data_IF_129172984885
#
_entry.id   IF_129172984885
#
_cell.length_a   1.000
_cell.length_b   1.000
_cell.length_c   1.000
_cell.angle_alpha   90.00
_cell.angle_beta   90.00
_cell.angle_gamma   90.00
#
_symmetry.space_group_name_H-M   'P 1'
#
loop_
_entity.id
_entity.type
_entity.pdbx_description
1 polymer ?
#
# COMPACT_ATOMS: atom_id res chain seq x y z
N UNK A 1 34.07 -25.01 -10.40
CA UNK A 1 34.52 -23.82 -10.72
C UNK A 1 33.06 -22.64 -11.73
N UNK A 2 32.78 -23.91 -12.59
CA UNK A 2 31.73 -23.36 -13.39
C UNK A 2 30.41 -22.61 -12.95
N UNK A 3 30.03 -22.64 -11.86
CA UNK A 3 28.66 -22.67 -10.78
C UNK A 3 28.65 -21.29 -10.06
N UNK A 4 30.02 -20.71 -9.60
CA UNK A 4 30.08 -19.34 -9.01
C UNK A 4 29.55 -18.39 -10.39
N UNK A 5 29.82 -18.66 -11.62
CA UNK A 5 30.06 -17.40 -12.23
C UNK A 5 28.52 -17.15 -12.82
N UNK A 6 27.57 -18.21 -12.82
CA UNK A 6 26.05 -18.41 -13.07
C UNK A 6 25.50 -17.53 -12.04
N UNK A 7 26.06 -17.89 -10.63
CA UNK A 7 25.26 -17.28 -9.49
C UNK A 7 25.67 -15.94 -9.79
N UNK A 8 26.66 -15.07 -9.85
CA UNK A 8 27.04 -13.95 -10.14
C UNK A 8 26.53 -13.10 -11.77
N UNK A 9 26.37 -13.78 -12.60
CA UNK A 9 25.52 -13.44 -13.57
C UNK A 9 23.97 -13.71 -13.30
N UNK A 10 23.20 -14.06 -12.38
CA UNK A 10 21.87 -14.39 -12.12
C UNK A 10 21.62 -13.22 -10.95
N UNK A 11 22.29 -12.73 -10.16
CA UNK A 11 22.88 -11.65 -9.42
C UNK A 11 22.65 -10.21 -9.84
N UNK A 12 23.49 -10.25 -10.89
CA UNK A 12 23.91 -9.28 -11.60
C UNK A 12 22.77 -9.04 -12.93
N UNK A 13 21.93 -9.78 -13.53
CA UNK A 13 20.90 -9.30 -13.74
C UNK A 13 19.79 -8.90 -13.02
N UNK A 14 19.82 -9.91 -12.06
CA UNK A 14 18.53 -9.42 -11.03
C UNK A 14 18.53 -8.03 -10.46
N UNK A 15 19.80 -7.63 -10.23
CA UNK A 15 19.73 -6.40 -9.52
C UNK A 15 19.95 -5.15 -10.83
N UNK A 16 20.42 -5.59 -12.21
CA UNK A 16 20.21 -4.07 -13.32
C UNK A 16 18.66 -4.21 -13.73
N UNK A 17 17.65 -5.57 -13.35
CA UNK A 17 16.22 -5.62 -13.48
C UNK A 17 15.46 -4.64 -12.76
N UNK A 18 15.76 -4.77 -11.24
CA UNK A 18 15.54 -4.36 -10.70
C UNK A 18 15.49 -2.68 -10.32
N UNK A 19 16.52 -2.05 -10.76
CA UNK A 19 16.91 -1.07 -11.14
C UNK A 19 16.17 -0.36 -12.34
N UNK A 20 16.32 -1.46 -13.63
CA UNK A 20 15.00 -0.84 -14.71
C UNK A 20 13.44 -0.43 -14.16
N UNK A 21 13.35 -1.77 -13.72
CA UNK A 21 11.73 -1.49 -12.93
C UNK A 21 11.82 -0.78 -12.35
N UNK A 22 12.30 -0.13 -11.47
CA UNK A 22 12.22 1.13 -10.17
C UNK A 22 12.65 2.41 -11.37
N UNK A 23 13.38 2.59 -12.23
CA UNK A 23 13.31 3.77 -13.18
C UNK A 23 11.60 3.56 -14.52
N UNK A 24 11.71 2.88 -14.67
CA UNK A 24 10.14 2.91 -15.32
C UNK A 24 8.94 3.11 -15.02
N UNK A 25 8.71 2.46 -13.36
CA UNK A 25 8.04 2.67 -12.51
C UNK A 25 7.61 4.27 -12.19
N UNK A 26 8.94 5.11 -12.11
CA UNK A 26 9.04 6.46 -11.67
C UNK A 26 8.60 7.22 -12.69
N UNK A 27 8.41 7.09 -13.34
CA UNK A 27 8.45 7.71 -14.93
C UNK A 27 7.18 7.41 -15.92
N UNK A 28 6.33 6.38 -15.24
CA UNK A 28 5.06 6.06 -15.67
C UNK A 28 3.72 6.62 -15.47
N UNK A 29 3.48 7.39 -14.19
CA UNK A 29 2.21 8.05 -13.99
C UNK A 29 1.73 9.36 -14.52
N UNK A 30 0.30 9.42 -14.97
CA UNK A 30 -0.01 10.41 -15.13
C UNK A 30 -0.78 10.92 -14.45
N UNK A 31 -0.37 12.17 -14.29
CA UNK A 31 -1.32 12.69 -13.96
C UNK A 31 -2.66 13.45 -13.66
N UNK A 32 -3.93 12.71 -12.91
CA UNK A 32 -4.70 13.51 -12.91
C UNK A 32 -5.01 14.70 -12.32
N UNK A 33 -3.91 15.79 -12.40
CA UNK A 33 -4.15 17.46 -11.58
C UNK A 33 -5.19 18.23 -11.67
N UNK A 34 -5.56 19.63 -10.56
CA UNK A 34 -5.78 19.95 -11.18
C UNK A 34 -5.82 20.98 -12.37
N UNK A 35 -7.30 21.11 -12.94
CA UNK A 35 -6.89 21.67 -14.52
C UNK A 35 -6.27 22.83 -14.66
N UNK A 36 -5.74 22.80 -15.13
CA UNK A 36 -4.69 24.76 -15.70
C UNK A 36 -4.80 26.03 -15.44
N UNK A 37 -6.44 26.20 -15.59
CA UNK A 37 -7.07 27.13 -15.76
C UNK A 37 -7.73 26.98 -14.55
N UNK A 38 -7.59 28.46 -13.52
CA UNK A 38 -8.23 28.90 -12.78
C UNK A 38 -9.73 28.24 -12.33
N UNK A 39 -10.50 28.13 -11.03
CA UNK A 39 -11.87 27.48 -10.83
C UNK A 39 -12.45 28.82 -11.58
N UNK A 40 -13.61 27.84 -12.17
CA UNK A 40 -14.48 28.86 -13.24
C UNK A 40 -15.36 29.04 -12.11
N UNK A 41 -16.36 30.72 -12.38
CA UNK A 41 -17.45 30.83 -11.38
C UNK A 41 -18.47 29.37 -11.20
N UNK A 42 -18.67 29.39 -9.81
CA UNK A 42 -19.30 28.49 -9.30
C UNK A 42 -19.25 27.38 -8.99
N UNK A 43 -17.60 26.80 -9.11
CA UNK A 43 -17.05 25.70 -8.65
C UNK A 43 -16.02 25.49 -7.56
N UNK A 44 -16.08 24.63 -7.09
CA UNK A 44 -15.57 24.54 -5.82
C UNK A 44 -14.31 23.38 -6.40
N UNK A 45 -12.90 23.37 -6.26
CA UNK A 45 -12.45 22.85 -6.20
C UNK A 45 -11.95 21.55 -4.85
N UNK A 46 -11.61 20.32 -5.10
CA UNK A 46 -10.92 19.44 -4.36
C UNK A 46 -10.04 19.01 -4.74
N UNK A 47 -9.09 19.23 -4.00
CA UNK A 47 -7.57 18.19 -4.21
C UNK A 47 -7.73 17.36 -2.88
N UNK A 48 -7.09 15.99 -3.27
CA UNK A 48 -7.28 14.65 -2.88
C UNK A 48 -5.79 14.07 -2.74
N UNK A 49 -4.76 14.45 -1.71
CA UNK A 49 -3.56 14.03 -1.36
C UNK A 49 -3.31 12.65 -0.39
N UNK A 50 -2.62 11.10 -0.67
CA UNK A 50 -3.02 10.26 0.27
C UNK A 50 -1.46 10.67 1.17
N UNK A 51 -2.02 10.02 2.66
CA UNK A 51 -1.63 10.27 3.92
C UNK A 51 -0.39 8.95 4.14
N UNK A 52 -1.75 8.00 4.15
CA UNK A 52 -1.05 6.98 4.77
C UNK A 52 -1.82 5.94 3.91
N UNK A 53 -1.69 4.19 4.23
CA UNK A 53 -2.77 3.48 3.86
C UNK A 53 -2.38 2.16 4.96
N UNK A 54 -3.66 1.64 5.45
CA UNK A 54 -4.01 0.74 6.54
C UNK A 54 -4.56 -0.33 5.31
N UNK A 55 -3.17 -1.27 5.16
CA UNK A 55 -3.69 -2.77 4.16
C UNK A 55 -4.43 -3.44 4.84
N UNK A 56 -3.96 -4.00 5.83
CA UNK A 56 -5.36 -4.97 6.56
C UNK A 56 -6.24 -4.03 6.75
N UNK A 57 -6.70 -3.30 7.01
CA UNK A 57 -7.46 -2.68 7.45
C UNK A 57 -8.49 -2.40 6.03
N UNK A 58 -8.19 -1.92 5.27
CA UNK A 58 -8.67 -1.90 4.04
C UNK A 58 -8.75 -0.53 3.70
N UNK A 59 -8.44 0.15 4.23
CA UNK A 59 -8.47 2.10 4.84
C UNK A 59 -7.25 3.03 4.37
N UNK A 60 -7.50 4.20 3.48
CA UNK A 60 -6.46 5.09 3.88
C UNK A 60 -6.96 6.08 4.12
N UNK A 61 -5.98 6.87 4.92
CA UNK A 61 -6.38 8.35 5.44
C UNK A 61 -5.81 9.37 3.82
N UNK A 62 -6.13 9.91 3.67
CA UNK A 62 -6.44 11.32 2.99
C UNK A 62 -6.14 12.58 3.07
N UNK A 63 -5.89 13.40 2.96
CA UNK A 63 -5.60 14.69 3.25
C UNK A 63 -6.59 15.83 1.86
N UNK A 64 -7.53 16.09 2.57
CA UNK A 64 -8.78 16.82 1.30
C UNK A 64 -8.72 18.63 1.39
N UNK A 65 -7.80 19.15 0.50
CA UNK A 65 -8.20 20.47 0.17
C UNK A 65 -8.93 21.10 -0.56
N UNK A 66 -9.95 21.96 -0.06
CA UNK A 66 -10.75 22.43 -0.29
C UNK A 66 -10.53 23.98 -1.18
N UNK A 67 -10.62 24.44 -1.88
CA UNK A 67 -10.83 26.05 -2.28
C UNK A 67 -11.91 25.87 -3.22
N UNK A 68 -12.86 27.52 -2.93
CA UNK A 68 -14.09 27.78 -3.45
C UNK A 68 -13.41 29.34 -4.31
N UNK A 69 -13.96 29.04 -5.64
CA UNK A 69 -13.75 30.24 -6.19
C UNK A 69 -13.90 31.91 -6.03
N UNK A 70 -12.80 32.83 -6.14
CA UNK A 70 -13.45 33.90 -6.05
C UNK A 70 -14.45 35.15 -5.59
N UNK A 71 -15.96 34.12 -6.43
CA UNK A 71 -17.33 34.96 -6.19
C UNK A 71 -18.00 34.29 -5.02
N UNK A 72 -16.95 33.60 -4.55
CA UNK A 72 -17.55 32.82 -3.09
C UNK A 72 -17.16 32.88 -1.88
N UNK A 73 -16.19 33.90 -2.25
CA UNK A 73 -15.28 34.26 -0.81
C UNK A 73 -15.84 36.03 -0.43
N UNK A 74 -15.57 36.54 0.64
CA UNK A 74 -15.58 37.53 1.27
C UNK A 74 -14.72 38.31 1.14
N UNK A 75 -14.71 39.51 1.40
CA UNK A 75 -13.12 40.84 1.66
C UNK A 75 -12.45 40.23 2.48
N UNK A 76 -12.64 39.27 3.57
CA UNK A 76 -11.34 38.33 4.11
C UNK A 76 -10.85 37.24 3.74
N UNK A 77 -11.69 36.73 2.99
CA UNK A 77 -11.12 35.70 2.08
C UNK A 77 -11.52 34.60 2.77
N UNK A 78 -12.89 34.51 3.34
CA UNK A 78 -13.85 33.27 4.07
C UNK A 78 -15.19 33.47 3.29
N UNK A 79 -15.98 32.29 2.92
CA UNK A 79 -17.10 31.79 2.43
C UNK A 79 -18.05 32.64 2.29
N UNK A 80 -18.44 33.51 1.62
CA UNK A 80 -19.88 34.21 1.83
C UNK A 80 -20.64 33.04 2.26
N UNK A 81 -21.29 32.34 1.89
CA UNK A 81 -22.21 31.56 2.34
C UNK A 81 -21.69 30.15 2.84
N UNK A 82 -22.59 29.20 3.70
CA UNK A 82 -22.09 28.00 4.20
C UNK A 82 -21.53 27.22 2.84
N UNK A 83 -20.97 26.34 3.22
CA UNK A 83 -20.30 25.38 1.83
C UNK A 83 -21.12 23.68 2.57
N UNK A 84 -21.45 22.84 2.26
CA UNK A 84 -21.69 21.57 2.65
C UNK A 84 -20.65 20.74 1.34
N UNK A 85 -20.02 19.59 2.24
CA UNK A 85 -19.36 18.76 1.11
C UNK A 85 -19.93 17.07 1.63
N UNK A 86 -19.84 16.20 0.74
CA UNK A 86 -19.94 14.81 1.20
C UNK A 86 -19.54 14.29 0.22
N UNK A 87 -18.41 13.16 1.07
CA UNK A 87 -17.65 11.90 0.67
C UNK A 87 -17.90 10.90 1.29
N UNK A 88 -18.13 9.84 -0.30
CA UNK A 88 -17.98 8.48 0.22
C UNK A 88 -17.05 7.94 -0.63
N UNK A 89 -16.81 6.79 -0.31
CA UNK A 89 -16.96 5.82 0.64
C UNK A 89 -15.78 6.45 1.76
N UNK A 90 -16.45 7.12 3.22
CA UNK A 90 -15.49 7.28 4.81
C UNK A 90 -15.75 7.02 5.59
N UNK A 91 -14.88 6.03 6.46
CA UNK A 91 -14.91 5.33 7.71
C UNK A 91 -16.10 6.16 8.46
N UNK A 92 -15.71 7.49 8.49
CA UNK A 92 -16.18 8.58 9.45
C UNK A 92 -17.65 8.86 9.24
N UNK A 93 -18.08 10.31 9.31
CA UNK A 93 -19.25 10.97 8.84
C UNK A 93 -18.40 11.50 7.89
N UNK A 94 -19.30 11.43 6.69
CA UNK A 94 -18.82 11.59 5.07
C UNK A 94 -19.20 13.27 4.76
N UNK A 95 -20.14 13.71 5.84
CA UNK A 95 -20.50 15.47 5.91
C UNK A 95 -19.14 16.13 5.96
N UNK A 96 -19.16 17.15 5.55
CA UNK A 96 -18.81 18.41 6.09
C UNK A 96 -19.04 19.98 5.70
N UNK A 97 -19.27 20.24 7.36
CA UNK A 97 -20.36 21.82 6.87
C UNK A 97 -19.18 22.98 7.22
N UNK A 98 -18.75 23.92 6.14
CA UNK A 98 -17.65 24.88 6.32
C UNK A 98 -18.93 26.00 6.28
N UNK A 99 -19.06 26.87 7.84
CA UNK A 99 -20.03 27.64 8.05
C UNK A 99 -19.17 28.99 6.97
N UNK A 100 -20.62 29.91 7.13
CA UNK A 100 -19.94 31.11 6.74
C UNK A 100 -18.97 32.35 7.25
N UNK A 101 -17.44 32.84 6.22
CA UNK A 101 -16.65 33.36 6.79
C UNK A 101 -15.17 32.50 6.76
N UNK A 102 -15.84 31.07 7.84
CA UNK A 102 -14.71 29.99 6.88
C UNK A 102 -13.93 29.97 6.14
N UNK A 103 -12.51 30.56 6.10
CA UNK A 103 -11.67 30.01 4.74
C UNK A 103 -11.39 28.97 5.08
N UNK A 104 -11.42 28.47 3.67
CA UNK A 104 -11.49 26.66 3.14
C UNK A 104 -10.04 26.50 3.34
N UNK A 105 -9.90 25.17 3.36
CA UNK A 105 -8.33 24.70 4.13
C UNK A 105 -8.55 22.69 3.84
N UNK A 106 -7.60 22.68 4.65
CA UNK A 106 -7.26 21.02 4.77
C UNK A 106 -7.49 20.34 5.56
N UNK A 107 -8.29 19.08 5.33
CA UNK A 107 -8.75 18.11 6.24
C UNK A 107 -8.34 16.79 6.19
N UNK A 108 -8.43 16.14 6.92
CA UNK A 108 -7.63 14.69 7.22
C UNK A 108 -9.11 13.53 6.98
N UNK A 109 -9.29 12.94 5.92
CA UNK A 109 -10.36 11.71 5.96
C UNK A 109 -9.96 10.46 5.94
N UNK A 110 -10.55 9.45 6.65
CA UNK A 110 -10.13 8.24 5.83
C UNK A 110 -10.96 7.15 5.03
N UNK A 111 -10.72 7.21 3.66
CA UNK A 111 -11.65 6.16 2.76
C UNK A 111 -11.58 4.70 2.83
N UNK A 112 -12.71 4.15 3.01
CA UNK A 112 -12.39 2.87 2.85
C UNK A 112 -11.97 1.90 1.49
N UNK A 113 -11.36 1.59 1.44
CA UNK A 113 -10.79 0.56 0.18
C UNK A 113 -10.40 -0.72 0.52
N UNK A 114 -11.87 -1.17 -0.51
CA UNK A 114 -11.90 -2.98 -0.36
C UNK A 114 -10.29 -3.48 -0.86
N UNK A 115 -10.12 -4.72 -0.38
CA UNK A 115 -9.20 -5.10 -1.00
C UNK A 115 -8.57 -6.35 -0.22
N UNK A 116 -7.78 -7.35 -0.64
CA UNK A 116 -7.10 -8.46 0.56
C UNK A 116 -5.16 -7.87 0.66
N UNK A 117 -4.80 -7.88 1.41
CA UNK A 117 -3.48 -7.99 2.10
C UNK A 117 -2.98 -9.06 1.99
N UNK A 118 -3.55 -10.93 1.74
CA UNK A 118 -3.31 -12.14 2.02
C UNK A 118 -2.76 -12.27 0.58
N UNK A 119 -2.93 -11.81 -0.70
CA UNK A 119 -2.61 -11.67 -1.77
C UNK A 119 -1.21 -11.24 -2.15
N UNK A 120 -0.28 -10.25 -1.00
CA UNK A 120 0.76 -9.71 -1.05
C UNK A 120 1.99 -10.72 -1.39
N UNK A 121 3.19 -9.80 -2.50
CA UNK A 121 3.11 -8.29 -2.77
C UNK A 121 1.93 -7.92 -3.62
N UNK A 122 0.82 -9.08 -4.52
CA UNK A 122 0.13 -8.97 -5.55
C UNK A 122 -0.85 -8.09 -5.30
N UNK A 123 -1.33 -7.55 -4.35
CA UNK A 123 -2.72 -6.83 -3.78
C UNK A 123 -3.03 -5.77 -4.51
N UNK A 124 -4.07 -6.11 -4.78
CA UNK A 124 -4.88 -4.48 -5.15
C UNK A 124 -5.87 -4.24 -4.10
N UNK A 125 -6.40 -3.02 -4.59
CA UNK A 125 -7.41 -2.27 -3.70
C UNK A 125 -8.06 -1.28 -4.82
N UNK A 126 -9.19 -1.46 -4.54
CA UNK A 126 -10.11 -0.53 -5.59
C UNK A 126 -11.45 -0.06 -4.22
N UNK A 127 -11.71 1.36 -4.78
CA UNK A 127 -12.83 2.24 -4.50
C UNK A 127 -13.03 3.12 -5.80
N UNK A 128 -14.48 3.57 -5.46
CA UNK A 128 -15.14 4.59 -6.38
C UNK A 128 -15.39 5.63 -5.10
N UNK A 129 -14.18 6.48 -5.17
CA UNK A 129 -14.73 8.02 -4.52
C UNK A 129 -15.36 9.09 -4.63
N UNK A 130 -16.77 9.47 -4.44
CA UNK A 130 -17.59 10.51 -4.78
C UNK A 130 -17.60 11.91 -4.20
N UNK A 131 -17.04 12.33 -4.20
CA UNK A 131 -17.49 14.28 -3.79
C UNK A 131 -18.53 15.18 -4.47
N UNK A 132 -19.88 14.81 -3.44
CA UNK A 132 -20.81 16.33 -3.62
C UNK A 132 -20.55 17.38 -2.93
N UNK A 133 -20.51 18.60 -3.42
CA UNK A 133 -21.13 20.01 -2.84
C UNK A 133 -22.23 20.89 -3.05
N UNK A 134 -22.53 21.41 -2.12
CA UNK A 134 -23.86 22.32 -1.99
C UNK A 134 -23.51 23.82 -1.26
N UNK A 135 -24.09 24.77 -1.98
CA UNK A 135 -23.99 25.86 -1.25
C UNK A 135 -25.33 26.50 -0.20
N UNK A 136 -25.11 26.50 0.94
CA UNK A 136 -26.65 27.05 1.36
C UNK A 136 -27.01 28.41 0.77
N UNK A 137 -28.11 28.98 0.18
CA UNK A 137 -28.05 30.19 -0.17
C UNK A 137 -29.35 30.36 1.06
N UNK A 138 -29.68 31.46 1.83
CA UNK A 138 -31.31 32.20 2.63
C UNK A 138 -31.61 30.72 2.77
N UNK A 139 -30.76 29.65 3.74
CA UNK A 139 -31.72 28.63 4.13
C UNK A 139 -32.18 27.43 3.15
N UNK A 140 -31.77 27.59 1.31
CA UNK A 140 -31.80 25.95 0.65
C UNK A 140 -30.23 26.04 0.35
N UNK A 141 -30.29 24.61 0.25
CA UNK A 141 -28.88 24.23 -0.23
C UNK A 141 -29.11 23.62 -2.23
N UNK A 142 -28.28 24.46 -2.80
CA UNK A 142 -27.99 24.36 -4.01
C UNK A 142 -26.72 23.65 -4.36
N UNK A 143 -26.68 22.56 -5.77
CA UNK A 143 -25.68 21.53 -5.84
C UNK A 143 -24.69 22.69 -6.07
N UNK A 144 -23.23 22.17 -6.07
CA UNK A 144 -22.26 22.96 -7.10
C UNK A 144 -21.27 21.67 -7.31
N UNK A 145 -20.71 22.71 -8.36
CA UNK A 145 -19.86 21.24 -9.57
C UNK A 145 -18.37 21.17 -8.68
N UNK A 146 -18.28 20.41 -8.43
CA UNK A 146 -17.31 19.91 -7.84
C UNK A 146 -15.90 19.36 -8.92
N UNK A 147 -14.44 20.56 -8.68
CA UNK A 147 -13.69 20.01 -9.79
C UNK A 147 -12.51 19.62 -8.98
N UNK A 148 -11.36 18.74 -9.54
CA UNK A 148 -10.46 18.20 -9.11
C UNK A 148 -10.15 16.76 -9.01
N UNK A 149 -9.01 16.26 -8.27
CA UNK A 149 -8.84 14.97 -8.29
C UNK A 149 -7.67 14.59 -7.28
N UNK A 150 -7.67 13.79 -7.53
CA UNK A 150 -6.17 12.49 -6.88
C UNK A 150 -5.33 13.24 -7.14
N UNK A 151 -3.87 14.15 -6.35
CA UNK A 151 -2.74 14.57 -6.20
C UNK A 151 -1.55 13.31 -6.40
N UNK A 152 -1.51 12.82 -7.35
CA UNK A 152 -0.15 12.32 -6.98
C UNK A 152 1.14 12.55 -5.89
N UNK A 153 0.66 12.49 -4.73
CA UNK A 153 1.87 11.90 -3.54
C UNK A 153 2.22 10.90 -3.94
N UNK A 154 3.83 10.88 -4.18
CA UNK A 154 4.24 9.41 -4.23
C UNK A 154 3.96 8.87 -2.63
N UNK A 155 3.11 8.36 -2.35
CA UNK A 155 3.12 7.52 -1.25
C UNK A 155 4.10 6.50 -1.17
N UNK A 156 4.94 6.13 -0.66
CA UNK A 156 6.29 5.21 -0.49
C UNK A 156 5.95 3.85 -0.70
N UNK A 157 6.00 3.10 -1.42
CA UNK A 157 5.87 1.48 -1.46
C UNK A 157 4.69 1.50 -2.09
N UNK A 158 3.82 2.45 -2.19
CA UNK A 158 2.45 2.38 -3.28
C UNK A 158 2.48 2.44 -4.90
N UNK A 159 1.56 2.09 -5.68
CA UNK A 159 1.19 2.74 -7.18
C UNK A 159 0.20 3.18 -6.51
N UNK A 160 -0.91 4.09 -6.84
CA UNK A 160 -1.55 4.98 -6.57
C UNK A 160 -2.41 5.53 -8.05
N UNK A 161 -3.25 4.84 -8.53
CA UNK A 161 -3.86 5.70 -9.81
C UNK A 161 -5.47 5.82 -9.43
N UNK A 162 -5.74 7.07 -10.15
CA UNK A 162 -6.76 7.28 -10.12
C UNK A 162 -7.43 8.32 -11.32
N UNK A 163 -8.56 7.85 -12.03
CA UNK A 163 -9.12 7.85 -13.01
C UNK A 163 -10.30 8.38 -12.73
N UNK A 164 -10.90 9.99 -13.50
CA UNK A 164 -12.28 10.08 -13.67
C UNK A 164 -12.85 8.96 -14.02
N UNK A 165 -14.34 8.59 -12.99
CA UNK A 165 -15.09 8.06 -13.26
C UNK A 165 -16.45 8.67 -13.89
N UNK A 166 -17.58 7.77 -14.66
CA UNK A 166 -18.82 8.56 -15.11
C UNK A 166 -19.31 9.65 -13.99
N UNK A 167 -19.47 10.76 -14.72
CA UNK A 167 -19.86 11.94 -13.88
C UNK A 167 -21.73 11.45 -13.42
N UNK A 168 -21.28 11.14 -12.03
CA UNK A 168 -22.99 10.65 -11.64
C UNK A 168 -23.32 12.26 -10.88
N UNK A 169 -24.84 11.98 -11.12
CA UNK A 169 -25.65 12.66 -9.54
C UNK A 169 -25.02 12.09 -8.28
N UNK A 170 -24.46 13.78 -7.29
CA UNK A 170 -23.81 13.17 -6.15
C UNK A 170 -24.90 13.84 -5.13
N UNK A 171 -25.47 13.45 -3.98
CA UNK A 171 -26.18 13.75 -3.03
C UNK A 171 -25.40 14.65 -2.08
N UNK A 172 -25.76 15.82 -1.64
CA UNK A 172 -25.38 15.94 -0.06
C UNK A 172 -26.04 15.61 0.62
N UNK A 173 -25.47 14.03 1.26
CA UNK A 173 -26.32 13.52 2.33
C UNK A 173 -25.42 13.66 3.92
N UNK A 174 -26.28 13.94 4.51
CA UNK A 174 -26.25 13.70 6.12
C UNK A 174 -25.61 12.43 6.67
N UNK A 175 -24.55 12.30 6.97
CA UNK A 175 -23.89 10.72 6.86
C UNK A 175 -24.81 10.15 8.55
N UNK A 176 -25.37 11.23 9.59
CA UNK A 176 -26.03 10.93 10.82
C UNK A 176 -27.47 10.57 10.60
N UNK A 177 -28.16 11.30 9.63
CA UNK A 177 -29.46 11.39 9.96
C UNK A 177 -29.74 10.82 8.24
N UNK A 178 -29.25 10.52 7.42
CA UNK A 178 -29.46 9.94 6.07
C UNK A 178 -30.20 11.34 5.77
N UNK A 179 -30.43 11.99 5.93
CA UNK A 179 -31.28 13.07 5.41
C UNK A 179 -30.41 13.86 3.70
N UNK A 180 -30.99 13.47 2.99
CA UNK A 180 -30.72 14.47 1.12
C UNK A 180 -30.70 15.82 1.72
N UNK A 181 -29.73 17.16 2.03
CA UNK A 181 -30.13 18.08 1.04
C UNK A 181 -29.95 18.71 0.24
N UNK A 182 -29.36 17.87 -0.68
CA UNK A 182 -29.25 18.63 -2.23
C UNK A 182 -28.66 17.25 -3.32
N UNK A 183 -29.19 17.13 -4.11
CA UNK A 183 -28.91 16.03 -4.92
C UNK A 183 -29.11 16.76 -6.34
N UNK A 184 -28.37 16.86 -7.71
CA UNK A 184 -27.88 16.98 -8.66
C UNK A 184 -26.76 17.01 -9.52
N UNK A 185 -26.07 17.27 -10.60
CA UNK A 185 -25.50 17.08 -11.41
C UNK A 185 -24.19 18.03 -10.44
N UNK A 186 -22.98 17.23 -11.29
CA UNK A 186 -21.23 17.98 -10.40
C UNK A 186 -20.57 16.94 -9.46
N UNK A 187 -21.20 15.84 -8.93
CA UNK A 187 -20.25 15.57 -8.03
C UNK A 187 -18.98 14.91 -8.99
N UNK A 188 -17.42 15.00 -8.06
CA UNK A 188 -16.41 14.43 -8.63
C UNK A 188 -16.40 13.06 -8.26
N UNK A 189 -16.44 11.77 -9.68
CA UNK A 189 -16.12 10.73 -9.47
C UNK A 189 -14.84 10.05 -9.45
N UNK A 190 -14.36 9.70 -8.74
CA UNK A 190 -12.98 8.97 -9.43
C UNK A 190 -12.13 7.14 -9.07
N UNK A 191 -12.56 6.80 -9.99
CA UNK A 191 -12.33 5.30 -9.48
C UNK A 191 -10.80 5.20 -8.90
N UNK A 192 -10.36 5.13 -7.96
CA UNK A 192 -9.03 4.77 -7.52
C UNK A 192 -9.00 3.55 -7.15
N UNK A 193 -7.50 3.30 -7.51
CA UNK A 193 -7.00 1.81 -7.35
C UNK A 193 -5.90 1.67 -7.00
N UNK A 194 -5.57 0.96 -5.57
CA UNK A 194 -4.03 0.75 -5.15
C UNK A 194 -3.39 -0.57 -5.39
N UNK A 195 -2.29 -0.41 -5.52
CA UNK A 195 -1.25 -1.34 -5.49
C UNK A 195 0.28 -1.53 -5.18
N UNK A 196 0.48 -2.40 -4.75
CA UNK A 196 2.42 -2.34 -4.54
C UNK A 196 2.80 -1.84 -5.54
N UNK A 197 3.89 -0.66 -5.16
CA UNK A 197 4.84 -0.40 -6.20
C UNK A 197 6.18 -1.33 -6.46
N UNK A 198 6.18 -1.49 -8.28
CA UNK A 198 7.22 -2.62 -8.69
C UNK A 198 8.60 -3.08 -7.20
N UNK A 199 9.28 -1.29 -6.73
CA UNK A 199 10.41 -1.98 -5.94
C UNK A 199 9.85 -2.54 -4.88
N UNK A 200 8.55 -2.42 -4.35
CA UNK A 200 7.98 -2.91 -2.94
C UNK A 200 7.98 -4.63 -3.64
N UNK A 201 7.23 -4.82 -4.70
CA UNK A 201 7.21 -6.17 -5.15
C UNK A 201 8.35 -6.56 -5.52
N UNK A 202 9.48 -6.10 -6.02
CA UNK A 202 10.71 -6.55 -6.25
C UNK A 202 11.80 -6.96 -4.78
N UNK A 203 11.81 -5.95 -4.15
CA UNK A 203 12.36 -6.57 -2.69
C UNK A 203 11.69 -7.37 -1.85
N UNK A 204 10.92 -7.39 -1.82
CA UNK A 204 9.40 -8.63 -1.09
C UNK A 204 10.30 -10.00 -2.45
N UNK A 205 10.23 -10.19 -3.53
CA UNK A 205 10.69 -11.24 -4.41
C UNK A 205 11.77 -11.62 -4.03
N UNK A 206 12.53 -10.94 -3.97
CA UNK A 206 13.81 -10.84 -3.70
C UNK A 206 14.57 -11.62 -2.03
N UNK A 207 13.84 -10.96 -0.87
CA UNK A 207 13.81 -11.59 0.21
C UNK A 207 13.46 -13.46 0.06
N UNK A 208 12.33 -12.73 -0.33
CA UNK A 208 11.55 -14.60 -0.31
C UNK A 208 12.28 -15.33 -0.97
N UNK A 209 13.05 -15.27 -2.24
CA UNK A 209 14.29 -15.96 -2.65
C UNK A 209 15.10 -16.25 -1.97
N UNK A 210 15.87 -15.54 -1.26
CA UNK A 210 17.02 -15.48 -0.26
C UNK A 210 16.90 -16.45 0.84
N UNK A 211 15.74 -15.80 1.77
CA UNK A 211 14.51 -16.85 2.54
C UNK A 211 14.70 -18.36 1.90
N UNK A 212 14.10 -18.63 0.94
CA UNK A 212 14.06 -20.22 0.43
C UNK A 212 15.60 -20.59 -0.17
N UNK A 213 16.42 -19.39 -1.06
CA UNK A 213 18.16 -20.24 -0.91
C UNK A 213 18.53 -20.94 0.67
N UNK A 214 18.36 -19.53 1.87
CA UNK A 214 18.91 -20.30 3.30
C UNK A 214 18.35 -21.60 3.33
N UNK A 215 17.25 -21.59 2.81
CA UNK A 215 16.69 -23.12 3.89
C UNK A 215 17.13 -24.73 2.49
N UNK A 216 17.39 -24.00 1.63
CA UNK A 216 17.98 -25.08 0.50
C UNK A 216 19.43 -25.60 0.97
N UNK A 217 20.20 -24.15 1.38
CA UNK A 217 21.65 -24.13 1.60
C UNK A 217 21.39 -24.75 3.22
N UNK A 218 21.07 -24.68 3.57
CA UNK A 218 21.04 -25.75 5.06
C UNK A 218 20.72 -27.24 4.64
N UNK A 219 19.61 -27.62 4.21
CA UNK A 219 19.36 -28.92 3.76
C UNK A 219 20.70 -29.56 3.05
N UNK A 220 21.35 -28.60 2.41
CA UNK A 220 22.88 -29.22 1.20
C UNK A 220 23.84 -29.44 2.51
N UNK A 221 23.86 -28.10 3.23
CA UNK A 221 25.08 -28.24 4.27
C UNK A 221 24.90 -29.73 4.70
N UNK A 222 24.01 -30.18 5.52
CA UNK A 222 23.32 -31.36 6.37
C UNK A 222 23.84 -32.56 5.49
N UNK A 223 23.19 -32.77 4.42
CA UNK A 223 23.71 -33.98 3.41
C UNK A 223 25.13 -33.62 2.96
N UNK A 224 25.74 -32.67 2.80
CA UNK A 224 27.22 -32.93 2.47
C UNK A 224 28.28 -33.45 3.61
N UNK A 225 27.65 -32.96 4.63
CA UNK A 225 28.50 -33.29 6.27
C UNK A 225 27.67 -34.76 6.12
N UNK A 226 26.51 -35.63 6.30
CA UNK A 226 26.04 -36.92 6.08
C UNK A 226 26.77 -37.98 5.23
N UNK A 227 26.88 -36.84 3.63
CA UNK A 227 27.87 -38.03 3.13
C UNK A 227 29.40 -38.38 3.21
N UNK A 228 29.91 -37.62 4.56
CA UNK A 228 31.00 -37.47 4.66
C UNK A 228 32.57 -36.81 3.94
N UNK A 229 31.63 -35.74 3.31
CA UNK A 229 32.18 -34.98 2.43
C UNK A 229 32.74 -33.28 2.95
N UNK A 230 32.72 -33.56 4.23
CA UNK A 230 33.30 -32.75 4.67
C UNK A 230 33.15 -32.89 6.31
N UNK A 231 33.83 -32.50 7.34
CA UNK A 231 34.73 -32.58 8.41
C UNK A 231 32.81 -32.30 8.97
N UNK A 232 32.98 -32.72 10.67
CA UNK A 232 31.61 -32.55 11.15
C UNK A 232 31.99 -31.49 12.05
N UNK A 233 31.24 -30.37 12.44
CA UNK A 233 32.17 -29.41 13.21
C UNK A 233 30.60 -28.95 14.23
N UNK A 234 30.59 -28.89 15.46
CA UNK A 234 29.72 -28.64 16.30
C UNK A 234 29.45 -26.97 16.42
N UNK A 235 29.94 -26.27 15.91
CA UNK A 235 29.75 -24.77 15.50
C UNK A 235 28.53 -24.83 14.19
N UNK A 236 28.07 -25.78 13.94
CA UNK A 236 26.50 -26.15 12.85
C UNK A 236 25.75 -26.09 13.66
N UNK A 237 25.57 -26.53 14.86
CA UNK A 237 24.15 -26.32 15.62
C UNK A 237 23.85 -24.83 16.13
N UNK A 238 24.78 -24.22 16.09
CA UNK A 238 25.11 -22.66 16.58
C UNK A 238 24.23 -21.82 15.12
N UNK A 239 24.52 -22.32 14.20
CA UNK A 239 24.39 -21.50 12.70
C UNK A 239 23.15 -21.86 12.46
N UNK A 240 22.51 -23.08 12.55
CA UNK A 240 21.17 -23.50 12.85
C UNK A 240 20.34 -23.05 13.58
N UNK A 241 20.29 -22.55 14.60
CA UNK A 241 19.72 -22.36 15.57
C UNK A 241 19.69 -20.80 15.26
N UNK A 242 20.92 -19.72 14.74
CA UNK A 242 20.64 -18.36 14.45
C UNK A 242 19.89 -18.32 13.02
N UNK A 243 19.58 -19.20 12.49
CA UNK A 243 18.94 -19.57 10.89
C UNK A 243 17.33 -19.00 11.41
N UNK A 244 17.26 -19.89 12.32
CA UNK A 244 15.58 -20.21 12.99
C UNK A 244 15.66 -18.34 13.59
N UNK A 245 15.87 -17.49 13.92
CA UNK A 245 16.14 -16.62 14.89
C UNK A 245 16.31 -15.40 13.62
N UNK A 246 16.62 -15.53 12.92
CA UNK A 246 17.02 -15.11 11.62
C UNK A 246 15.93 -14.73 10.49
N UNK A 247 14.87 -15.54 10.37
CA UNK A 247 14.25 -15.82 10.01
C UNK A 247 13.27 -15.19 9.98
N UNK A 248 12.49 -14.99 11.42
CA UNK A 248 11.48 -14.44 11.87
C UNK A 248 12.14 -12.73 11.52
N UNK A 249 12.59 -11.88 11.58
CA UNK A 249 12.63 -10.40 11.81
C UNK A 249 12.95 -10.28 10.37
N UNK A 250 13.59 -11.30 9.43
CA UNK A 250 13.43 -11.03 7.80
C UNK A 250 12.18 -10.69 7.14
N UNK A 251 11.40 -11.78 7.82
CA UNK A 251 9.79 -12.13 7.49
C UNK A 251 9.06 -10.92 8.32
N UNK A 252 9.53 -10.38 9.00
CA UNK A 252 8.66 -9.29 9.35
C UNK A 252 9.03 -7.60 8.70
N UNK A 253 10.25 -7.59 8.43
CA UNK A 253 10.97 -6.80 7.47
C UNK A 253 10.71 -6.60 6.59
N UNK A 254 9.16 -7.22 5.66
CA UNK A 254 9.02 -7.41 4.48
C UNK A 254 7.92 -5.90 4.45
N UNK A 255 8.42 -4.73 3.22
CA UNK A 255 7.60 -3.67 2.97
C UNK A 255 6.09 -3.44 3.17
N UNK A 256 6.03 -2.59 4.07
CA UNK A 256 4.72 -2.44 4.42
C UNK A 256 3.87 -3.81 5.90
N UNK A 257 4.89 -4.39 6.46
CA UNK A 257 4.77 -5.28 7.56
C UNK A 257 3.17 -6.24 6.98
N UNK A 258 3.32 -7.06 5.90
CA UNK A 258 1.84 -7.47 5.36
C UNK A 258 1.91 -8.32 7.41
N UNK A 259 0.81 -8.34 7.42
CA UNK A 259 0.25 -9.02 8.82
C UNK A 259 0.67 -10.84 8.12
N UNK A 260 0.95 -11.49 9.42
CA UNK A 260 0.69 -13.40 8.90
C UNK A 260 -0.32 -13.96 8.71
N UNK A 261 -0.07 -14.72 7.31
CA UNK A 261 -1.26 -15.56 7.02
C UNK A 261 -1.31 -14.99 5.70
N UNK A 262 -0.49 -14.17 5.17
CA UNK A 262 -0.26 -13.45 3.81
C UNK A 262 0.11 -15.13 2.66
N UNK A 263 -0.55 -15.35 1.57
CA UNK A 263 -0.09 -16.55 0.76
C UNK A 263 1.41 -16.72 1.18
N UNK A 264 2.35 -15.80 1.02
CA UNK A 264 3.50 -15.65 1.21
C UNK A 264 4.68 -16.61 2.23
N UNK A 265 3.65 -16.87 3.70
CA UNK A 265 3.93 -17.32 4.54
C UNK A 265 3.54 -18.91 4.30
N UNK A 266 2.20 -19.06 3.79
CA UNK A 266 2.19 -20.80 3.56
C UNK A 266 2.89 -21.20 2.37
N UNK A 267 3.24 -20.37 1.51
CA UNK A 267 4.54 -20.88 -0.03
C UNK A 267 5.53 -21.05 0.28
N UNK A 268 6.17 -20.18 1.30
CA UNK A 268 7.61 -19.96 1.20
C UNK A 268 7.92 -20.08 2.98
N UNK A 269 7.76 -19.48 3.56
CA UNK A 269 8.61 -18.80 4.90
C UNK A 269 8.32 -20.44 6.01
N UNK A 270 7.16 -21.15 5.81
CA UNK A 270 6.87 -21.99 6.73
C UNK A 270 7.94 -23.00 6.47
N UNK A 271 7.64 -23.24 4.94
CA UNK A 271 8.80 -24.42 3.92
C UNK A 271 10.12 -24.12 4.38
N UNK A 272 10.55 -23.17 4.63
CA UNK A 272 11.98 -22.44 5.01
C UNK A 272 12.10 -22.74 6.43
N UNK A 273 11.08 -22.38 7.28
CA UNK A 273 11.56 -22.92 8.88
C UNK A 273 11.32 -24.17 8.73
N UNK A 274 10.80 -24.88 8.48
CA UNK A 274 10.83 -26.48 8.17
C UNK A 274 11.83 -27.44 7.88
N UNK A 275 12.45 -26.46 6.76
CA UNK A 275 13.52 -27.03 6.05
C UNK A 275 14.83 -26.81 6.96
N UNK A 276 15.04 -25.61 7.47
CA UNK A 276 15.96 -24.97 8.63
C UNK A 276 16.00 -26.26 9.66
N UNK A 277 14.67 -26.43 10.49
CA UNK A 277 14.47 -27.08 11.44
C UNK A 277 14.69 -28.70 11.09
N UNK A 278 14.27 -29.46 9.90
CA UNK A 278 14.53 -30.39 9.60
C UNK A 278 16.16 -30.67 9.35
N UNK A 279 17.11 -29.53 8.77
CA UNK A 279 18.36 -29.59 8.82
C UNK A 279 19.26 -30.09 10.20
N UNK A 280 18.14 -28.98 11.25
CA UNK A 280 19.36 -29.06 12.56
C UNK A 280 18.77 -30.64 13.04
N UNK A 281 17.81 -31.02 12.76
CA UNK A 281 17.22 -32.26 13.73
C UNK A 281 18.25 -33.58 12.54
N UNK A 282 18.07 -33.53 11.59
CA UNK A 282 19.19 -34.31 10.84
C UNK A 282 20.67 -34.25 10.92
N UNK A 283 20.93 -33.03 11.29
CA UNK A 283 22.66 -32.38 11.90
C UNK A 283 22.66 -33.42 12.79
N UNK A 284 21.92 -33.48 14.05
CA UNK A 284 21.95 -34.39 15.61
C UNK A 284 22.29 -35.36 15.27
N UNK A 285 21.05 -35.89 14.65
CA UNK A 285 21.10 -37.42 14.19
C UNK A 285 22.33 -37.89 13.47
N UNK A 286 22.84 -37.54 12.28
CA UNK A 286 23.96 -37.32 11.69
C UNK A 286 25.23 -37.45 12.70
N UNK A 287 25.49 -36.29 13.81
CA UNK A 287 26.31 -36.42 15.01
C UNK A 287 26.36 -37.64 16.30
N UNK A 288 24.66 -37.49 16.83
CA UNK A 288 24.67 -38.85 17.51
C UNK A 288 25.21 -39.94 17.12
N UNK A 289 25.04 -40.73 15.58
CA UNK A 289 25.53 -41.74 14.76
C UNK A 289 27.10 -41.69 14.78
N UNK A 290 27.71 -40.89 14.72
CA UNK A 290 29.47 -40.79 14.21
C UNK A 290 29.88 -40.75 15.96
N UNK A 291 29.55 -40.49 16.93
CA UNK A 291 29.72 -40.53 18.02
C UNK A 291 31.06 -41.93 17.97
N UNK A 292 32.10 -41.92 19.29
CA UNK A 292 32.73 -43.04 19.47
C UNK A 292 32.31 -44.30 19.13
N UNK A 293 32.91 -45.45 18.89
CA UNK A 293 32.70 -46.84 19.19
C UNK A 293 33.33 -47.09 20.15
N UNK A 294 32.71 -47.77 21.04
CA UNK A 294 32.94 -47.97 22.08
C UNK A 294 33.92 -49.09 21.93
N UNK A 295 35.49 -49.10 22.21
CA UNK A 295 36.69 -50.27 22.40
C UNK A 295 36.04 -50.77 23.28
#
# INVERSE_FOLDING_TARGET
>A
MRTWRWLIIVLGVGYVAGIVAYGISAMSGETSGTPAGGLEPGQVSVSISPMSIAAEQGSMTVSVTVAADATRLDASGGLANPIGLTMEPVVESGFLLLDKGTIPGTFQRTIRIPGSVRNYPFDDYRTTLVVAAAENQNGSWQPLTVVGGFTRDDLTGWGISAAPAEAGEGALVDADSGQVFAAGPGALSLDVVLTRSMPTKSVSIVTLVLMAAIGILALVAVRAVATRRRKQEMTMTSWFAALIFALLPLRLGLPGAPPLGSWIDVLVYFWVLIAVMVGLVWWILVWLRSGPKAE
#
